data_IF_855747838311
#
_entry.id   IF_855747838311
#
_cell.length_a   1.000
_cell.length_b   1.000
_cell.length_c   1.000
_cell.angle_alpha   90.00
_cell.angle_beta   90.00
_cell.angle_gamma   90.00
#
_symmetry.space_group_name_H-M   'P 1'
#
loop_
_entity.id
_entity.type
_entity.pdbx_description
1 polymer ?
#
# COMPACT_ATOMS: atom_id res chain seq x y z
N UNK A 1 73.21 -18.99 -29.01
CA UNK A 1 71.59 -19.20 -29.46
C UNK A 1 71.40 -20.17 -28.57
N UNK A 2 71.58 -20.28 -27.46
CA UNK A 2 70.76 -21.45 -26.09
C UNK A 2 70.48 -21.19 -25.32
N UNK A 3 70.15 -19.84 -25.06
CA UNK A 3 70.24 -19.12 -23.86
C UNK A 3 67.99 -18.55 -24.06
N UNK A 4 67.63 -18.72 -25.37
CA UNK A 4 66.24 -18.10 -25.64
C UNK A 4 65.46 -19.07 -25.80
N UNK A 5 65.87 -19.94 -26.44
CA UNK A 5 64.84 -21.65 -26.43
C UNK A 5 63.83 -21.79 -25.05
N UNK A 6 64.95 -22.08 -23.54
CA UNK A 6 64.23 -22.24 -22.25
C UNK A 6 63.78 -21.40 -21.74
N UNK A 7 63.31 -20.14 -22.12
CA UNK A 7 62.88 -18.95 -21.63
C UNK A 7 61.35 -19.20 -22.12
N UNK A 8 60.82 -19.49 -23.76
CA UNK A 8 59.53 -19.67 -24.31
C UNK A 8 59.59 -21.08 -23.81
N UNK A 9 59.52 -22.29 -23.27
CA UNK A 9 59.49 -23.68 -22.54
C UNK A 9 58.47 -22.80 -21.20
N UNK A 10 59.60 -22.45 -20.54
CA UNK A 10 58.79 -21.95 -19.21
C UNK A 10 58.07 -21.28 -19.06
N UNK A 11 57.71 -20.32 -20.16
CA UNK A 11 56.31 -19.26 -20.38
C UNK A 11 55.04 -19.76 -20.87
N UNK A 12 55.28 -21.19 -21.58
CA UNK A 12 54.28 -21.73 -21.88
C UNK A 12 53.95 -23.11 -21.29
N UNK A 13 55.08 -23.38 -20.20
CA UNK A 13 54.33 -24.49 -19.06
C UNK A 13 53.77 -23.66 -17.84
N UNK A 14 53.84 -22.03 -17.65
CA UNK A 14 53.32 -21.52 -16.80
C UNK A 14 51.76 -20.76 -17.58
N UNK A 15 51.48 -20.49 -18.61
CA UNK A 15 50.82 -20.50 -19.34
C UNK A 15 49.57 -21.85 -19.25
N UNK A 16 50.02 -22.86 -19.16
CA UNK A 16 49.22 -24.13 -18.93
C UNK A 16 48.93 -24.35 -17.52
N UNK A 17 49.79 -24.20 -16.75
CA UNK A 17 49.35 -24.57 -15.12
C UNK A 17 48.43 -23.25 -14.93
N UNK A 18 48.16 -21.97 -15.27
CA UNK A 18 47.40 -21.22 -15.44
C UNK A 18 45.47 -21.75 -16.06
N UNK A 19 45.93 -22.28 -17.44
CA UNK A 19 44.74 -22.40 -17.65
C UNK A 19 44.02 -23.77 -17.10
N UNK A 20 45.05 -24.99 -16.38
CA UNK A 20 44.11 -25.89 -15.64
C UNK A 20 44.28 -25.58 -14.32
N UNK A 21 44.43 -24.22 -13.57
CA UNK A 21 43.48 -23.72 -12.41
C UNK A 21 42.24 -23.16 -12.78
N UNK A 22 41.80 -22.59 -13.57
CA UNK A 22 40.65 -22.49 -14.31
C UNK A 22 39.93 -22.95 -15.06
N UNK A 23 40.12 -24.70 -14.67
CA UNK A 23 39.21 -25.54 -15.34
C UNK A 23 38.35 -26.21 -13.65
N UNK A 24 38.56 -25.47 -12.90
CA UNK A 24 38.06 -25.80 -11.00
C UNK A 24 36.59 -25.64 -11.45
N UNK A 25 35.97 -26.38 -11.65
CA UNK A 25 34.56 -26.64 -11.26
C UNK A 25 33.55 -25.46 -11.54
N UNK A 26 33.10 -25.14 -12.13
CA UNK A 26 31.53 -24.70 -12.94
C UNK A 26 30.84 -26.30 -12.41
N UNK A 27 30.88 -26.50 -11.11
CA UNK A 27 29.79 -27.66 -10.82
C UNK A 27 28.79 -26.86 -10.37
N UNK A 28 27.66 -26.85 -11.83
CA UNK A 28 25.97 -26.17 -11.58
C UNK A 28 26.15 -27.47 -10.39
N UNK A 29 26.04 -27.09 -8.87
CA UNK A 29 24.73 -27.40 -7.85
C UNK A 29 23.54 -27.69 -8.95
N UNK A 30 22.93 -28.45 -9.40
CA UNK A 30 21.70 -28.85 -9.18
C UNK A 30 21.42 -28.88 -7.82
N UNK A 31 20.89 -27.57 -7.50
CA UNK A 31 20.61 -27.04 -6.34
C UNK A 31 19.32 -27.45 -5.86
N UNK A 32 19.19 -29.08 -5.54
CA UNK A 32 17.49 -29.28 -5.54
C UNK A 32 17.25 -28.87 -4.02
N UNK A 33 16.03 -27.83 -4.71
CA UNK A 33 15.71 -26.65 -3.51
C UNK A 33 15.01 -27.40 -2.40
N UNK A 34 15.53 -26.85 -1.29
CA UNK A 34 15.37 -27.69 0.13
C UNK A 34 13.90 -27.84 0.91
N UNK A 35 12.58 -28.57 0.75
CA UNK A 35 11.77 -28.40 1.25
C UNK A 35 11.89 -28.50 2.81
N UNK A 36 11.55 -27.26 3.39
CA UNK A 36 11.38 -26.73 4.54
C UNK A 36 10.12 -26.94 5.54
N UNK A 37 8.69 -26.88 4.63
CA UNK A 37 7.80 -27.05 5.34
C UNK A 37 6.91 -27.75 4.49
N UNK A 38 5.83 -28.83 4.88
CA UNK A 38 4.95 -29.12 4.06
C UNK A 38 3.39 -28.74 4.76
N UNK A 39 2.11 -28.52 4.37
CA UNK A 39 1.45 -28.36 4.50
C UNK A 39 0.04 -28.67 3.62
N UNK A 40 -0.36 -29.52 4.31
CA UNK A 40 -1.25 -30.55 3.49
C UNK A 40 -0.46 -31.14 2.58
N UNK A 41 -0.94 -30.81 1.29
CA UNK A 41 -0.38 -31.29 -0.12
C UNK A 41 0.62 -30.20 -0.80
N UNK A 42 0.67 -29.30 -0.17
CA UNK A 42 1.90 -28.15 -0.70
C UNK A 42 2.94 -28.52 -0.05
N UNK A 43 3.92 -27.86 -0.22
CA UNK A 43 5.43 -27.85 -0.22
C UNK A 43 6.11 -25.99 -0.06
N UNK A 44 6.47 -25.65 0.87
CA UNK A 44 7.57 -24.73 1.24
C UNK A 44 9.20 -24.80 1.15
N UNK A 45 9.75 -24.22 0.08
CA UNK A 45 11.06 -24.32 0.03
C UNK A 45 12.48 -23.50 0.68
N UNK A 46 13.16 -23.86 1.17
CA UNK A 46 14.25 -22.91 1.64
C UNK A 46 13.88 -21.92 0.58
N UNK A 47 14.32 -21.63 -1.03
CA UNK A 47 14.14 -20.63 -1.69
C UNK A 47 13.09 -19.98 -1.35
N UNK A 48 11.63 -20.41 -1.06
CA UNK A 48 10.57 -19.67 -0.61
C UNK A 48 10.53 -18.77 0.28
N UNK A 49 10.80 -19.25 1.39
CA UNK A 49 11.61 -18.76 2.51
C UNK A 49 12.57 -17.63 2.60
N UNK A 50 14.05 -17.66 1.54
CA UNK A 50 14.68 -16.70 1.61
C UNK A 50 13.73 -15.49 0.53
N UNK A 51 13.12 -15.92 -0.49
CA UNK A 51 12.93 -14.53 -1.06
C UNK A 51 11.44 -13.90 -0.25
N UNK A 52 11.09 -14.84 0.44
CA UNK A 52 9.69 -13.81 1.35
C UNK A 52 10.68 -13.08 2.41
N UNK A 53 11.87 -13.48 2.86
CA UNK A 53 12.63 -12.71 3.62
C UNK A 53 12.98 -11.48 3.10
N UNK A 54 13.90 -11.41 2.16
CA UNK A 54 14.51 -10.46 1.30
C UNK A 54 13.16 -9.52 0.50
N UNK A 55 12.13 -9.84 0.41
CA UNK A 55 10.78 -9.11 0.06
C UNK A 55 10.35 -8.31 1.54
N UNK A 56 10.27 -9.15 2.22
CA UNK A 56 9.63 -8.28 3.30
C UNK A 56 10.98 -7.47 4.00
N UNK A 57 12.01 -7.13 4.01
CA UNK A 57 13.16 -6.49 4.48
C UNK A 57 13.10 -5.77 3.32
N UNK A 58 12.82 -5.69 2.15
CA UNK A 58 12.65 -4.45 1.13
C UNK A 58 11.90 -3.46 1.27
N UNK A 59 10.77 -4.30 1.62
CA UNK A 59 9.54 -3.48 1.86
C UNK A 59 9.22 -2.54 3.46
N UNK A 60 10.12 -3.21 4.20
CA UNK A 60 10.38 -2.81 5.82
C UNK A 60 11.09 -1.46 5.30
N UNK A 61 11.96 -1.53 4.53
CA UNK A 61 13.54 -0.54 3.95
C UNK A 61 12.68 1.04 3.10
N UNK A 62 11.22 0.20 2.34
CA UNK A 62 10.98 1.15 1.86
C UNK A 62 9.66 1.80 2.96
N UNK A 63 8.87 1.21 3.71
CA UNK A 63 8.24 1.57 4.64
C UNK A 63 8.81 2.58 5.65
N UNK A 64 9.77 2.01 6.31
CA UNK A 64 10.42 2.81 7.43
C UNK A 64 11.71 2.76 7.25
N UNK A 65 12.02 3.77 6.59
CA UNK A 65 13.79 3.84 6.34
C UNK A 65 14.44 3.98 7.19
N UNK A 66 14.18 4.85 8.54
CA UNK A 66 14.10 5.03 9.95
C UNK A 66 14.30 3.79 10.70
N UNK A 67 13.81 3.09 11.04
CA UNK A 67 13.09 1.87 11.50
C UNK A 67 13.21 0.57 11.33
N UNK A 68 13.75 0.13 10.19
CA UNK A 68 13.26 -0.95 9.68
C UNK A 68 14.24 -1.88 10.19
N UNK A 69 15.34 -1.92 10.80
CA UNK A 69 15.94 -3.06 11.92
C UNK A 69 15.45 -3.48 12.62
N UNK A 70 14.71 -2.70 13.97
CA UNK A 70 14.02 -3.09 14.89
C UNK A 70 12.73 -3.64 14.25
N UNK A 71 12.01 -3.38 13.23
CA UNK A 71 10.79 -4.43 13.15
C UNK A 71 11.35 -5.14 12.02
N UNK A 72 12.60 -5.59 11.27
CA UNK A 72 13.08 -6.41 11.08
C UNK A 72 13.38 -7.82 12.06
N UNK A 73 14.45 -7.33 12.96
CA UNK A 73 14.39 -8.46 13.79
C UNK A 73 13.45 -8.93 14.37
N UNK A 74 12.04 -8.14 14.54
CA UNK A 74 10.98 -8.82 15.43
C UNK A 74 10.40 -9.74 14.15
N UNK A 75 10.03 -9.36 12.61
CA UNK A 75 9.22 -9.84 11.87
C UNK A 75 9.77 -11.24 11.25
N UNK A 76 11.42 -11.19 11.25
CA UNK A 76 12.27 -12.35 10.35
C UNK A 76 11.63 -13.64 10.84
N UNK A 77 11.67 -13.88 12.05
CA UNK A 77 11.37 -15.08 12.57
C UNK A 77 9.86 -15.43 12.35
N UNK A 78 9.39 -14.66 11.89
CA UNK A 78 7.81 -15.41 12.14
C UNK A 78 7.44 -15.32 10.37
N UNK A 79 8.40 -15.08 9.31
CA UNK A 79 8.18 -15.16 7.80
C UNK A 79 7.89 -16.48 7.39
N UNK A 80 8.42 -17.73 8.61
CA UNK A 80 8.04 -19.23 7.80
C UNK A 80 6.67 -19.57 8.03
N UNK A 81 6.22 -18.82 9.36
CA UNK A 81 4.49 -18.83 9.91
C UNK A 81 3.84 -18.27 9.10
N UNK A 82 4.05 -17.11 8.43
CA UNK A 82 3.21 -16.56 7.18
C UNK A 82 3.41 -17.04 6.14
N UNK A 83 4.33 -17.88 5.37
CA UNK A 83 4.09 -18.77 4.29
C UNK A 83 2.91 -19.64 4.09
N UNK A 84 3.68 -20.45 5.55
CA UNK A 84 2.04 -21.14 6.37
C UNK A 84 0.80 -21.03 5.68
N UNK A 85 0.87 -19.75 7.01
CA UNK A 85 -1.01 -19.09 6.89
C UNK A 85 -1.15 -18.95 5.33
N UNK A 86 -0.25 -18.50 4.75
CA UNK A 86 -0.61 -17.26 3.45
C UNK A 86 -1.34 -19.02 2.46
N UNK A 87 -0.46 -20.05 2.46
CA UNK A 87 -1.00 -21.20 2.08
C UNK A 87 -2.16 -22.18 2.52
N UNK A 88 -2.03 -22.11 3.60
CA UNK A 88 -3.88 -22.40 4.19
C UNK A 88 -4.95 -21.45 3.91
N UNK A 89 -4.74 -20.93 3.34
CA UNK A 89 -5.45 -19.31 3.18
C UNK A 89 -5.54 -19.55 1.85
N UNK A 90 -4.32 -20.04 0.90
CA UNK A 90 -4.86 -20.06 -0.84
C UNK A 90 -5.48 -21.26 -1.10
N UNK A 91 -5.93 -22.50 -0.20
CA UNK A 91 -6.47 -23.34 -0.27
C UNK A 91 -7.49 -23.25 0.50
N UNK A 92 -7.82 -22.58 1.90
CA UNK A 92 -9.34 -22.09 1.71
C UNK A 92 -9.80 -21.63 0.87
N UNK A 93 -9.48 -21.06 0.11
CA UNK A 93 -10.05 -19.89 -1.05
C UNK A 93 -10.11 -21.04 -2.55
N UNK A 94 -9.35 -22.15 -2.51
CA UNK A 94 -10.10 -23.22 -3.58
C UNK A 94 -10.94 -23.82 -2.96
N UNK A 95 -11.37 -24.24 -1.76
CA UNK A 95 -12.04 -25.05 -1.32
C UNK A 95 -13.48 -23.78 -1.38
N UNK A 96 -13.53 -22.75 -0.94
CA UNK A 96 -14.50 -21.81 -1.08
C UNK A 96 -15.05 -21.72 -2.43
N UNK A 97 -13.95 -21.80 -3.93
CA UNK A 97 -14.43 -21.62 -5.38
C UNK A 97 -13.81 -20.12 -5.17
N UNK A 98 -12.83 -19.64 -4.91
CA UNK A 98 -12.36 -18.19 -4.54
C UNK A 98 -10.91 -18.40 -5.22
N UNK A 99 -11.37 -17.82 -6.60
CA UNK A 99 -9.83 -17.70 -7.97
C UNK A 99 -9.22 -17.15 -7.74
N UNK A 100 -9.76 -15.81 -7.52
CA UNK A 100 -9.00 -14.42 -7.43
C UNK A 100 -8.89 -13.66 -9.03
N UNK A 101 -9.03 -14.66 -10.29
CA UNK A 101 -8.62 -13.96 -11.59
C UNK A 101 -8.84 -12.60 -11.81
N UNK A 102 -10.23 -12.76 -11.68
CA UNK A 102 -10.98 -11.35 -12.30
C UNK A 102 -10.30 -10.16 -11.28
N UNK A 103 -10.50 -10.17 -9.78
CA UNK A 103 -10.03 -9.23 -9.30
C UNK A 103 -7.84 -8.76 -9.53
N UNK A 104 -7.50 -9.75 -9.49
CA UNK A 104 -6.27 -9.60 -10.14
C UNK A 104 -6.08 -8.99 -10.99
N UNK A 105 -7.11 -9.21 -11.89
CA UNK A 105 -6.83 -8.26 -13.57
C UNK A 105 -6.81 -7.28 -13.18
N UNK A 106 -7.95 -6.81 -12.81
CA UNK A 106 -8.39 -5.52 -11.84
C UNK A 106 -7.30 -4.81 -11.12
N UNK A 107 -6.77 -5.29 -10.32
CA UNK A 107 -5.61 -4.41 -9.26
C UNK A 107 -4.49 -4.42 -10.12
N UNK A 108 -4.20 -5.55 -11.30
CA UNK A 108 -3.01 -5.25 -12.07
C UNK A 108 -3.25 -3.91 -12.98
N UNK A 109 -4.34 -4.20 -13.35
CA UNK A 109 -4.53 -2.63 -14.06
C UNK A 109 -4.76 -1.33 -13.26
N UNK A 110 -5.20 -1.49 -12.43
CA UNK A 110 -5.10 -0.21 -10.74
C UNK A 110 -3.52 -0.07 -10.96
N UNK A 111 -2.46 -1.38 -11.09
CA UNK A 111 -1.32 -0.90 -10.69
C UNK A 111 -1.29 -0.26 -11.87
N UNK A 112 -1.18 -0.78 -13.01
CA UNK A 112 -0.51 0.42 -14.31
C UNK A 112 -0.86 1.68 -14.62
N UNK A 113 -2.32 1.63 -14.10
CA UNK A 113 -2.70 2.94 -13.87
C UNK A 113 -1.88 4.39 -12.95
N UNK A 114 -1.55 3.55 -11.71
CA UNK A 114 -1.27 4.53 -10.74
C UNK A 114 0.62 4.66 -11.15
N UNK A 115 0.98 3.62 -11.98
CA UNK A 115 2.28 3.71 -12.40
C UNK A 115 2.55 5.21 -13.54
N UNK A 116 1.32 5.21 -14.62
CA UNK A 116 0.98 6.00 -15.71
C UNK A 116 1.89 5.26 -17.06
N UNK A 117 1.39 4.10 -16.12
CA UNK A 117 1.79 2.91 -17.93
C UNK A 117 0.84 2.76 -18.70
N UNK A 118 1.10 2.77 -20.25
CA UNK A 118 -0.34 2.98 -21.19
C UNK A 118 -0.63 1.42 -21.47
N UNK A 119 -0.26 0.22 -21.32
CA UNK A 119 -0.43 -1.21 -21.70
C UNK A 119 0.72 -2.02 -20.65
N UNK A 120 -0.04 -2.92 -20.78
CA UNK A 120 -0.07 -4.42 -19.56
C UNK A 120 1.56 -4.75 -20.40
N UNK A 121 1.75 -4.27 -21.71
CA UNK A 121 3.15 -4.82 -21.98
C UNK A 121 4.41 -3.93 -20.76
N UNK A 122 3.61 -3.00 -20.37
CA UNK A 122 4.79 -2.00 -20.22
C UNK A 122 5.12 -2.50 -18.63
N UNK A 123 3.92 -2.98 -18.28
CA UNK A 123 3.70 -3.62 -16.42
C UNK A 123 4.75 -4.66 -16.99
N UNK A 124 4.49 -5.45 -17.81
CA UNK A 124 5.41 -6.53 -17.75
C UNK A 124 6.48 -6.28 -18.09
N UNK A 125 7.07 -5.68 -18.68
CA UNK A 125 8.57 -5.06 -19.04
C UNK A 125 8.63 -4.10 -17.45
N UNK A 126 8.50 -3.57 -16.86
CA UNK A 126 8.93 -3.04 -15.74
C UNK A 126 8.92 -3.97 -14.23
N UNK A 127 8.36 -4.74 -14.83
CA UNK A 127 8.50 -6.28 -13.88
C UNK A 127 9.77 -7.10 -14.21
N UNK A 128 9.88 -7.40 -15.33
CA UNK A 128 11.23 -7.80 -15.92
C UNK A 128 12.68 -6.79 -15.32
N UNK A 129 12.24 -5.69 -15.25
CA UNK A 129 13.65 -5.02 -15.63
C UNK A 129 13.99 -5.15 -13.73
N UNK A 130 12.92 -5.55 -12.94
CA UNK A 130 13.33 -5.87 -11.82
C UNK A 130 13.42 -7.45 -11.66
N UNK A 131 13.90 -7.82 -12.60
CA UNK A 131 14.21 -9.82 -12.33
C UNK A 131 13.43 -10.36 -12.33
N UNK A 132 12.08 -10.02 -12.06
CA UNK A 132 10.79 -10.91 -11.68
C UNK A 132 10.11 -11.02 -12.82
N UNK A 133 9.80 -12.42 -13.33
CA UNK A 133 8.98 -12.71 -13.97
C UNK A 133 7.52 -12.31 -13.76
N UNK A 134 6.84 -11.77 -14.98
CA UNK A 134 5.74 -11.31 -15.01
C UNK A 134 4.44 -12.53 -14.50
N UNK A 135 4.69 -14.10 -14.77
CA UNK A 135 3.60 -14.45 -14.69
C UNK A 135 3.95 -14.99 -13.15
N UNK A 136 5.17 -15.33 -12.39
CA UNK A 136 5.12 -14.78 -11.13
C UNK A 136 4.65 -13.93 -10.01
N UNK A 137 5.07 -12.74 -10.98
CA UNK A 137 4.29 -11.43 -10.20
C UNK A 137 2.82 -11.18 -10.16
N UNK A 138 2.07 -11.96 -11.15
CA UNK A 138 0.62 -12.02 -11.39
C UNK A 138 0.49 -12.86 -10.30
N UNK A 139 0.97 -14.05 -10.13
CA UNK A 139 0.82 -15.48 -9.28
C UNK A 139 0.92 -14.97 -7.69
N UNK A 140 1.89 -13.75 -7.62
CA UNK A 140 1.73 -13.18 -6.12
C UNK A 140 0.44 -12.31 -5.82
N UNK A 141 -0.38 -11.48 -6.85
CA UNK A 141 -0.62 -10.25 -7.02
C UNK A 141 -1.94 -11.33 -6.34
N UNK A 142 -2.69 -12.45 -7.32
CA UNK A 142 -3.80 -13.65 -7.02
C UNK A 142 -4.23 -13.81 -5.78
N UNK A 143 -2.41 -14.65 -5.41
CA UNK A 143 -2.23 -15.06 -3.95
C UNK A 143 -3.10 -13.40 -2.96
N UNK A 144 -2.36 -12.40 -3.36
CA UNK A 144 -2.89 -11.79 -2.24
C UNK A 144 -3.83 -11.36 -2.41
N UNK A 145 -4.97 -11.62 -3.42
CA UNK A 145 -6.66 -11.24 -3.85
C UNK A 145 -6.76 -12.59 -3.11
N UNK A 146 -6.94 -13.91 -3.39
CA UNK A 146 -7.55 -14.67 -2.84
C UNK A 146 -7.32 -14.80 -1.14
N UNK A 147 -6.11 -14.32 -0.42
CA UNK A 147 -5.91 -14.55 0.96
C UNK A 147 -6.62 -13.35 1.24
N UNK A 148 -6.86 -12.05 0.75
CA UNK A 148 -7.41 -10.71 1.03
C UNK A 148 -9.25 -11.20 1.59
N UNK A 149 -9.85 -12.24 0.16
CA UNK A 149 -11.11 -12.42 0.14
C UNK A 149 -10.98 -13.61 1.12
N UNK A 150 -10.57 -14.31 0.86
CA UNK A 150 -10.91 -15.51 2.08
C UNK A 150 -11.27 -14.67 3.94
N UNK A 151 -10.39 -14.02 3.76
CA UNK A 151 -10.24 -13.65 5.45
C UNK A 151 -11.20 -12.05 5.01
N UNK A 152 -11.58 -12.04 4.24
CA UNK A 152 -12.52 -10.97 3.99
C UNK A 152 -14.40 -11.48 4.54
N UNK A 153 -14.23 -13.02 3.52
CA UNK A 153 -15.44 -13.61 3.87
C UNK A 153 -15.52 -14.30 5.24
N UNK A 154 -14.42 -14.93 5.18
CA UNK A 154 -14.65 -15.73 6.77
C UNK A 154 -14.16 -15.20 8.26
N UNK A 155 -14.11 -13.86 8.00
CA UNK A 155 -13.94 -13.13 9.07
C UNK A 155 -14.67 -11.98 9.12
N UNK A 156 -14.13 -11.11 8.17
CA UNK A 156 -14.85 -9.87 8.41
C UNK A 156 -16.21 -9.46 8.25
N UNK A 157 -17.06 -10.41 7.34
CA UNK A 157 -18.24 -10.23 7.42
C UNK A 157 -19.07 -10.79 8.59
N UNK A 158 -18.54 -11.36 9.12
CA UNK A 158 -18.76 -11.91 10.82
C UNK A 158 -18.48 -10.65 11.62
N UNK A 159 -17.74 -9.84 11.30
CA UNK A 159 -17.40 -8.58 12.29
C UNK A 159 -18.47 -7.81 12.79
N UNK A 160 -19.07 -7.84 13.64
CA UNK A 160 -20.09 -6.66 14.04
C UNK A 160 -19.78 -5.36 14.90
N UNK A 161 -20.38 -4.02 15.04
CA UNK A 161 -19.28 -2.84 15.25
C UNK A 161 -20.93 -2.38 15.85
N UNK A 162 -21.24 -2.72 16.61
CA UNK A 162 -22.16 -1.94 17.57
C UNK A 162 -22.55 -0.44 17.63
N UNK A 163 -23.72 0.28 17.83
CA UNK A 163 -23.83 1.88 18.29
C UNK A 163 -23.38 2.02 19.77
N UNK A 164 -22.79 1.21 20.42
CA UNK A 164 -22.21 1.37 21.53
C UNK A 164 -20.99 1.48 21.64
N UNK A 165 -20.49 0.92 21.01
CA UNK A 165 -18.85 0.29 20.67
C UNK A 165 -18.42 2.05 20.10
N UNK A 166 -18.98 2.58 18.81
CA UNK A 166 -18.95 3.53 18.28
C UNK A 166 -18.75 4.88 19.25
N UNK A 167 -20.17 4.90 19.99
CA UNK A 167 -20.23 5.84 21.53
C UNK A 167 -19.31 5.71 22.35
N UNK A 168 -18.66 4.20 22.23
CA UNK A 168 -17.67 4.19 23.70
C UNK A 168 -16.53 4.63 23.01
N UNK A 169 -16.25 4.46 21.83
CA UNK A 169 -14.72 4.62 21.40
C UNK A 169 -14.72 6.51 21.00
N UNK A 170 -15.53 7.17 20.87
CA UNK A 170 -15.96 8.51 20.68
C UNK A 170 -15.47 8.65 21.43
N UNK A 171 -16.14 8.74 22.74
CA UNK A 171 -16.12 9.32 23.87
C UNK A 171 -14.60 8.94 24.65
N UNK A 172 -13.51 7.89 24.33
CA UNK A 172 -12.77 7.57 25.24
C UNK A 172 -11.36 8.32 24.19
N UNK A 173 -12.13 8.71 22.89
CA UNK A 173 -10.81 9.39 22.15
C UNK A 173 -11.26 10.85 21.95
N UNK A 174 -11.88 11.29 22.54
CA UNK A 174 -12.31 13.21 21.89
C UNK A 174 -11.44 13.64 21.90
N UNK A 175 -10.14 13.75 23.06
CA UNK A 175 -8.82 14.40 22.88
C UNK A 175 -8.04 14.00 21.78
N UNK A 176 -8.27 13.22 21.04
CA UNK A 176 -7.10 12.47 20.41
C UNK A 176 -7.89 13.32 18.79
N UNK A 177 -9.15 13.37 18.63
CA UNK A 177 -9.93 14.12 17.51
C UNK A 177 -10.19 15.44 17.95
N UNK A 178 -9.50 16.13 18.80
CA UNK A 178 -10.15 17.78 18.84
C UNK A 178 -8.90 18.35 18.09
N UNK A 179 -9.32 19.12 17.15
CA UNK A 179 -7.99 19.65 16.18
C UNK A 179 -9.18 20.93 16.18
N UNK A 180 -7.78 22.21 15.65
CA UNK A 180 -8.21 23.92 15.28
C UNK A 180 -9.33 23.52 13.94
N UNK A 181 -9.63 24.33 14.00
CA UNK A 181 -10.83 24.93 13.29
C UNK A 181 -10.18 24.99 11.64
N UNK A 182 -10.83 24.38 11.02
CA UNK A 182 -10.47 23.95 9.59
C UNK A 182 -11.33 24.15 8.27
N UNK A 183 -10.97 24.97 7.59
CA UNK A 183 -11.80 25.36 6.05
C UNK A 183 -11.26 24.95 5.04
N UNK A 184 -12.02 23.81 4.07
CA UNK A 184 -11.66 23.28 2.57
C UNK A 184 -12.73 24.26 1.96
N UNK A 185 -11.59 24.57 1.01
CA UNK A 185 -11.86 25.58 0.04
C UNK A 185 -11.58 25.39 -1.73
N UNK A 186 -12.05 25.87 -2.68
CA UNK A 186 -12.00 25.82 -4.05
C UNK A 186 -11.76 27.12 -4.33
N UNK A 187 -10.91 27.86 -5.78
CA UNK A 187 -10.88 29.12 -6.02
C UNK A 187 -11.08 29.74 -7.42
N UNK A 188 -11.79 30.53 -7.73
CA UNK A 188 -11.40 31.18 -9.25
C UNK A 188 -10.65 32.29 -9.02
N UNK A 189 -9.55 31.73 -10.29
CA UNK A 189 -8.42 33.55 -9.48
C UNK A 189 -8.43 34.18 -11.18
N UNK A 190 -8.92 35.51 -11.44
CA UNK A 190 -9.08 35.84 -12.27
C UNK A 190 -7.78 36.88 -12.50
N UNK A 191 -6.77 36.88 -13.42
CA UNK A 191 -5.69 37.62 -13.43
C UNK A 191 -5.64 39.08 -13.85
N UNK A 192 -5.19 39.95 -13.67
CA UNK A 192 -4.79 41.07 -14.29
C UNK A 192 -3.92 41.17 -15.36
N UNK A 193 -3.70 41.09 -16.83
CA UNK A 193 -3.51 40.95 -17.51
C UNK A 193 -1.96 42.22 -17.30
N UNK A 194 -0.88 41.51 -17.24
CA UNK A 194 0.35 41.64 -17.71
C UNK A 194 0.64 42.17 -15.57
N UNK A 195 0.33 41.86 -14.64
CA UNK A 195 0.15 41.26 -13.19
C UNK A 195 1.75 40.68 -12.92
N UNK A 196 2.49 41.01 -12.58
CA UNK A 196 3.54 39.65 -12.17
C UNK A 196 3.44 38.32 -11.69
N UNK A 197 3.35 37.54 -12.40
CA UNK A 197 3.02 36.17 -12.15
C UNK A 197 3.78 35.62 -11.00
N UNK A 198 3.68 35.13 -9.78
CA UNK A 198 4.38 34.74 -8.99
C UNK A 198 5.37 33.44 -9.58
N UNK A 199 6.90 33.92 -9.67
CA UNK A 199 7.47 33.12 -10.00
C UNK A 199 7.33 31.60 -8.88
N UNK A 200 7.23 30.21 -9.99
CA UNK A 200 7.12 29.06 -9.05
C UNK A 200 8.43 29.45 -8.05
N UNK A 201 7.99 28.72 -6.81
CA UNK A 201 9.06 28.90 -5.83
C UNK A 201 10.27 27.60 -6.31
N UNK A 202 11.52 27.97 -6.38
CA UNK A 202 12.62 26.85 -6.83
C UNK A 202 12.09 25.58 -6.31
N UNK A 203 11.86 24.37 -6.54
CA UNK A 203 11.32 23.11 -5.95
C UNK A 203 13.02 22.68 -5.79
N UNK A 204 12.59 22.64 -4.09
CA UNK A 204 13.80 22.12 -3.24
C UNK A 204 14.15 20.55 -3.99
N UNK A 205 15.63 21.62 -4.38
CA UNK A 205 16.71 20.21 -5.04
C UNK A 205 16.48 18.88 -3.85
N UNK A 206 16.43 17.75 -4.18
CA UNK A 206 16.14 16.83 -3.24
C UNK A 206 17.47 16.73 -2.41
N UNK A 207 17.38 17.23 -1.32
CA UNK A 207 18.87 17.18 -0.11
C UNK A 207 18.90 15.77 0.07
N UNK A 208 20.15 15.17 -0.10
CA UNK A 208 20.66 13.73 0.19
C UNK A 208 20.63 13.39 1.47
N UNK A 209 20.03 13.58 2.22
CA UNK A 209 19.75 13.63 3.54
C UNK A 209 18.04 13.12 3.51
N UNK A 210 17.92 11.46 3.91
CA UNK A 210 16.92 11.00 3.94
C UNK A 210 16.11 11.35 5.24
N UNK A 211 15.26 12.50 4.77
CA UNK A 211 13.85 12.62 6.04
C UNK A 211 12.87 12.75 5.16
N UNK A 212 12.06 11.23 6.43
CA UNK A 212 10.68 10.91 6.08
C UNK A 212 9.60 11.84 5.75
N UNK A 213 8.96 11.22 4.97
CA UNK A 213 7.53 12.13 4.34
C UNK A 213 6.51 11.86 5.60
N UNK A 214 6.33 12.87 6.72
CA UNK A 214 5.67 13.06 7.33
C UNK A 214 5.08 13.81 6.96
N UNK A 215 3.56 14.37 6.88
CA UNK A 215 3.42 14.79 6.32
C UNK A 215 3.02 16.54 6.47
N UNK A 216 3.92 16.57 5.65
CA UNK A 216 4.36 18.82 5.18
C UNK A 216 2.70 19.65 5.13
N UNK A 217 2.76 20.04 5.83
CA UNK A 217 1.81 21.37 5.39
C UNK A 217 2.72 21.76 4.00
N UNK A 218 1.33 21.46 3.22
CA UNK A 218 1.47 22.08 1.44
C UNK A 218 2.13 23.51 2.10
N UNK A 219 2.86 24.07 1.42
CA UNK A 219 3.45 25.61 1.33
C UNK A 219 2.20 26.38 0.98
N UNK A 220 1.80 27.46 1.69
CA UNK A 220 0.97 28.14 1.39
C UNK A 220 0.89 28.81 0.21
N UNK A 221 0.01 28.46 -0.87
CA UNK A 221 0.13 28.75 -2.47
C UNK A 221 -0.12 30.29 -2.27
N UNK A 222 -0.88 30.66 -0.84
CA UNK A 222 -1.03 32.69 -1.03
C UNK A 222 0.10 33.43 -0.28
N UNK A 223 0.59 34.35 -0.82
CA UNK A 223 1.45 34.50 -0.61
C UNK A 223 1.53 35.89 0.70
N UNK A 224 2.06 35.30 1.68
CA UNK A 224 2.70 36.27 2.97
C UNK A 224 3.05 37.30 2.87
N UNK A 225 3.42 37.77 1.98
CA UNK A 225 4.85 38.94 2.01
C UNK A 225 3.48 40.72 1.57
N UNK A 226 4.15 41.24 1.88
CA UNK A 226 3.20 42.90 1.75
C UNK A 226 4.61 43.41 0.87
N UNK A 227 4.31 43.93 -0.64
CA UNK A 227 5.16 44.25 -1.38
C UNK A 227 5.35 45.73 -2.28
N UNK A 228 6.28 45.77 -2.72
CA UNK A 228 6.45 47.66 -3.16
C UNK A 228 5.00 47.96 -4.19
N UNK A 229 5.02 48.83 -4.63
CA UNK A 229 4.20 49.61 -5.31
C UNK A 229 4.48 49.15 -6.75
N UNK A 230 3.01 48.24 -7.54
CA UNK A 230 3.34 47.82 -8.87
C UNK A 230 2.26 49.32 -9.56
N UNK A 231 3.21 49.63 -10.42
CA UNK A 231 1.94 50.92 -11.32
C UNK A 231 1.34 49.52 -12.10
N UNK A 232 0.18 49.58 -11.47
CA UNK A 232 -0.70 48.52 -12.25
C UNK A 232 -1.75 49.90 -13.16
N UNK A 233 -1.81 49.52 -14.30
CA UNK A 233 -2.63 50.14 -15.76
C UNK A 233 -4.27 50.00 -14.88
N UNK A 234 -5.11 50.71 -14.68
CA UNK A 234 -6.06 51.18 -14.20
C UNK A 234 -7.57 50.30 -14.94
N UNK A 235 -7.07 50.70 -16.35
CA UNK A 235 -7.93 49.90 -17.63
C UNK A 235 -8.06 48.30 -17.51
N UNK A 236 -6.73 47.44 -17.31
CA UNK A 236 -6.34 46.35 -16.92
C UNK A 236 -7.17 45.54 -15.74
N UNK A 237 -7.26 46.28 -14.70
CA UNK A 237 -7.74 46.09 -13.01
C UNK A 237 -9.27 46.53 -13.72
N UNK A 238 -9.98 47.11 -14.14
CA UNK A 238 -11.33 47.70 -14.52
C UNK A 238 -11.78 46.56 -15.29
N UNK A 239 -11.04 46.04 -16.22
CA UNK A 239 -11.25 44.40 -16.73
C UNK A 239 -11.99 43.50 -16.06
N UNK A 240 -10.42 42.92 -15.21
CA UNK A 240 -10.34 41.78 -14.52
C UNK A 240 -11.59 41.71 -13.37
N UNK A 241 -12.07 43.08 -12.93
CA UNK A 241 -13.01 43.34 -11.53
C UNK A 241 -14.32 42.88 -12.30
N UNK A 242 -14.68 43.31 -13.36
CA UNK A 242 -15.66 43.50 -14.42
C UNK A 242 -15.89 41.88 -14.89
N UNK A 243 -14.64 40.89 -14.96
CA UNK A 243 -14.99 39.78 -15.32
C UNK A 243 -15.49 39.13 -14.07
N UNK A 244 -14.58 39.61 -12.81
CA UNK A 244 -14.57 38.35 -11.87
C UNK A 244 -16.58 39.00 -11.38
N UNK A 245 -17.00 40.23 -11.39
CA UNK A 245 -18.19 40.43 -10.92
C UNK A 245 -19.29 39.77 -11.98
N UNK A 246 -18.51 38.92 -13.19
CA UNK A 246 -19.50 38.47 -14.14
C UNK A 246 -19.62 36.89 -13.68
N UNK A 247 -18.27 36.15 -13.44
CA UNK A 247 -18.54 35.24 -12.66
C UNK A 247 -19.67 34.82 -11.34
N UNK A 248 -19.10 35.90 -10.31
CA UNK A 248 -20.05 36.14 -9.25
C UNK A 248 -21.98 36.12 -9.74
N UNK A 249 -21.84 36.69 -10.72
CA UNK A 249 -23.52 36.76 -11.07
C UNK A 249 -23.62 35.36 -11.59
N UNK A 250 -22.69 34.81 -12.48
CA UNK A 250 -22.96 33.11 -13.11
C UNK A 250 -23.37 31.78 -11.85
N UNK A 251 -22.20 32.63 -10.32
CA UNK A 251 -22.50 31.75 -9.49
C UNK A 251 -23.72 32.18 -8.56
N UNK A 252 -24.08 33.16 -8.76
CA UNK A 252 -25.54 33.33 -7.62
C UNK A 252 -26.97 33.17 -8.46
N UNK A 253 -26.76 32.96 -9.75
CA UNK A 253 -27.28 32.34 -10.92
C UNK A 253 -27.52 30.65 -10.86
N UNK A 254 -26.60 30.13 -10.30
CA UNK A 254 -26.65 28.66 -9.90
C UNK A 254 -25.73 27.97 -10.83
N UNK A 255 -24.72 28.61 -11.28
CA UNK A 255 -23.93 28.05 -12.31
C UNK A 255 -22.79 26.68 -11.66
N UNK A 256 -22.64 25.92 -11.50
CA UNK A 256 -21.50 24.96 -11.18
C UNK A 256 -20.22 25.67 -10.80
N UNK A 257 -19.72 26.13 -9.80
CA UNK A 257 -18.23 26.99 -9.07
C UNK A 257 -17.03 26.03 -9.97
N UNK A 258 -17.11 24.54 -9.85
CA UNK A 258 -16.06 23.80 -10.67
C UNK A 258 -16.02 23.71 -12.27
N UNK A 259 -16.88 23.93 -12.83
CA UNK A 259 -17.41 23.92 -14.34
C UNK A 259 -16.81 25.72 -14.72
N UNK A 260 -16.96 27.03 -14.02
CA UNK A 260 -16.41 28.33 -14.05
C UNK A 260 -15.35 28.24 -13.84
N UNK A 261 -14.80 27.50 -12.93
CA UNK A 261 -13.17 27.54 -12.14
C UNK A 261 -12.51 27.13 -13.78
N UNK A 262 -12.75 25.57 -14.57
CA UNK A 262 -12.28 25.23 -15.46
C UNK A 262 -12.14 26.00 -17.01
N UNK A 263 -13.10 27.02 -17.09
CA UNK A 263 -12.87 27.55 -18.24
C UNK A 263 -12.78 29.18 -18.07
N UNK A 264 -12.17 29.79 -16.66
CA UNK A 264 -12.52 31.22 -16.71
C UNK A 264 -10.97 31.26 -15.84
N UNK A 265 -11.15 30.63 -14.76
CA UNK A 265 -9.40 30.57 -13.70
C UNK A 265 -8.20 30.46 -14.38
N UNK A 266 -7.58 31.02 -14.17
CA UNK A 266 -5.87 30.96 -14.22
C UNK A 266 -4.96 30.47 -12.77
N UNK A 267 -5.75 30.39 -12.06
CA UNK A 267 -4.80 29.43 -10.92
C UNK A 267 -4.57 28.10 -11.30
N UNK A 268 -3.49 27.53 -10.08
CA UNK A 268 -2.90 26.51 -10.87
C UNK A 268 -3.59 25.03 -10.67
N UNK A 269 -5.22 24.90 -10.02
CA UNK A 269 -5.67 24.05 -9.84
C UNK A 269 -7.21 24.35 -10.76
N UNK A 270 -7.27 25.13 -11.23
CA UNK A 270 -8.28 25.85 -12.39
C UNK A 270 -8.54 24.35 -13.55
N UNK A 271 -7.41 23.45 -13.86
CA UNK A 271 -8.18 22.21 -14.22
C UNK A 271 -8.63 21.18 -14.06
N UNK A 272 -8.74 21.17 -12.51
CA UNK A 272 -9.55 20.15 -11.29
C UNK A 272 -10.65 21.14 -11.05
N UNK A 273 -10.82 22.33 -11.50
CA UNK A 273 -12.42 22.98 -11.11
C UNK A 273 -11.71 23.87 -10.06
N UNK A 274 -10.26 24.02 -9.31
CA UNK A 274 -10.25 25.40 -8.27
C UNK A 274 -9.75 24.50 -6.81
N UNK A 275 -9.93 23.13 -6.88
CA UNK A 275 -9.49 22.80 -5.64
C UNK A 275 -7.99 22.79 -4.37
N UNK A 276 -8.52 23.89 -3.38
CA UNK A 276 -7.47 24.46 -2.77
C UNK A 276 -6.89 23.47 -1.64
N UNK A 277 -7.74 22.33 -1.00
CA UNK A 277 -7.56 21.60 0.12
C UNK A 277 -8.07 22.26 1.05
N UNK A 278 -7.60 21.99 2.38
CA UNK A 278 -7.86 22.04 3.88
C UNK A 278 -6.93 22.97 4.26
N UNK A 279 -7.28 24.00 5.04
CA UNK A 279 -6.57 25.01 5.72
C UNK A 279 -7.29 24.85 6.87
N UNK A 280 -6.29 25.36 7.85
CA UNK A 280 -6.41 25.59 9.28
C UNK A 280 -6.65 26.93 9.45
N UNK A 281 -7.18 27.45 10.45
CA UNK A 281 -7.18 28.69 11.39
C UNK A 281 -5.42 29.38 11.36
N UNK A 282 -5.49 30.87 11.28
CA UNK A 282 -3.90 30.68 11.05
C UNK A 282 -2.94 30.54 9.28
N UNK A 283 -3.47 29.31 8.77
CA UNK A 283 -2.73 29.12 7.48
C UNK A 283 -3.36 30.16 6.49
N UNK A 284 -4.51 30.57 6.48
CA UNK A 284 -4.75 31.89 5.54
C UNK A 284 -3.97 33.01 5.62
N UNK A 285 -3.76 33.68 4.22
CA UNK A 285 -3.87 35.70 4.83
C UNK A 285 -5.14 36.15 5.58
N UNK A 286 -4.68 36.85 6.37
CA UNK A 286 -5.89 37.38 7.18
C UNK A 286 -7.27 38.09 6.56
N UNK A 287 -6.43 38.60 5.23
CA UNK A 287 -7.86 39.32 4.41
C UNK A 287 -8.91 38.09 3.94
N UNK A 288 -8.07 36.96 3.51
CA UNK A 288 -8.84 35.75 3.00
C UNK A 288 -9.37 34.62 4.12
N UNK A 289 -8.89 34.55 5.40
CA UNK A 289 -9.31 34.07 6.94
C UNK A 289 -11.02 34.90 6.64
N UNK A 290 -10.41 35.99 6.83
CA UNK A 290 -11.69 36.48 7.46
C UNK A 290 -13.09 36.69 6.68
N UNK A 291 -12.97 36.78 5.49
CA UNK A 291 -13.82 36.56 4.61
C UNK A 291 -14.00 34.82 4.15
N UNK A 292 -13.75 34.26 4.59
CA UNK A 292 -14.17 32.79 3.92
C UNK A 292 -14.43 31.82 5.69
N UNK A 293 -13.85 32.11 6.62
CA UNK A 293 -13.78 31.36 7.77
C UNK A 293 -15.52 31.89 8.43
N UNK A 294 -16.12 32.45 8.09
CA UNK A 294 -17.60 32.84 8.26
C UNK A 294 -19.02 32.41 7.46
N UNK A 295 -18.33 31.43 6.32
CA UNK A 295 -18.94 31.02 5.15
C UNK A 295 -19.32 29.85 5.74
N UNK A 296 -21.09 29.55 5.04
CA UNK A 296 -21.07 28.21 5.21
C UNK A 296 -20.57 27.31 4.33
N UNK A 297 -20.64 25.79 4.48
CA UNK A 297 -20.27 24.68 3.37
C UNK A 297 -21.63 25.40 1.98
N UNK A 298 -20.99 25.48 0.66
CA UNK A 298 -21.50 25.59 -0.86
C UNK A 298 -21.46 27.42 -0.99
N UNK A 299 -21.37 27.97 0.18
CA UNK A 299 -21.03 29.54 0.05
C UNK A 299 -19.87 29.86 -0.58
N UNK A 300 -19.84 31.35 -1.59
CA UNK A 300 -18.35 31.33 -2.02
C UNK A 300 -18.45 33.08 -1.62
N UNK A 301 -17.01 33.23 -1.32
CA UNK A 301 -16.65 34.89 -1.61
C UNK A 301 -17.10 36.20 -2.75
N UNK A 302 -17.71 37.40 -2.14
CA UNK A 302 -17.08 38.23 -3.08
C UNK A 302 -16.09 38.21 -3.98
N UNK A 303 -15.88 38.83 -5.31
CA UNK A 303 -14.67 38.86 -5.45
C UNK A 303 -13.60 39.78 -4.74
N UNK A 304 -12.02 39.31 -4.41
CA UNK A 304 -11.37 39.35 -3.43
C UNK A 304 -9.99 39.82 -3.96
N UNK A 305 -10.07 41.42 -3.92
CA UNK A 305 -9.06 42.29 -4.76
C UNK A 305 -7.22 41.58 -4.07
N UNK A 306 -6.62 41.37 -5.14
CA UNK A 306 -5.30 40.52 -4.78
C UNK A 306 -4.36 41.51 -5.85
N UNK A 307 -3.04 41.20 -5.71
CA UNK A 307 -2.23 42.06 -6.39
C UNK A 307 -1.75 41.08 -7.86
N UNK A 308 -2.46 39.80 -8.26
CA UNK A 308 -2.26 39.13 -9.09
C UNK A 308 -3.68 39.18 -10.13
N UNK A 309 -4.87 39.96 -9.31
CA UNK A 309 -5.75 39.81 -10.37
C UNK A 309 -7.40 39.60 -8.83
N UNK A 310 -8.13 39.59 -9.19
CA UNK A 310 -9.37 39.00 -8.13
C UNK A 310 -9.37 37.36 -8.29
N UNK A 311 -9.64 36.75 -6.75
CA UNK A 311 -9.74 35.69 -6.73
C UNK A 311 -11.35 35.68 -5.79
N UNK A 312 -12.26 34.36 -6.04
CA UNK A 312 -13.38 34.32 -5.52
C UNK A 312 -13.05 32.41 -4.90
N UNK A 313 -13.58 32.57 -3.34
CA UNK A 313 -13.05 31.20 -3.22
C UNK A 313 -14.55 30.83 -2.54
N UNK A 314 -15.00 29.40 -2.89
CA UNK A 314 -15.96 28.92 -2.35
C UNK A 314 -15.49 27.65 -0.97
N UNK A 315 -16.51 27.75 0.00
CA UNK A 315 -16.43 26.77 0.84
C UNK A 315 -16.60 25.38 0.52
N UNK A 316 -16.00 24.20 0.28
CA UNK A 316 -16.10 22.90 0.24
C UNK A 316 -16.88 22.46 1.65
N UNK A 317 -15.95 22.47 2.69
CA UNK A 317 -16.15 22.37 3.87
C UNK A 317 -15.68 23.01 4.85
N UNK A 318 -16.33 23.06 6.18
CA UNK A 318 -16.12 23.74 7.44
C UNK A 318 -15.86 22.78 8.51
N UNK A 319 -15.08 23.09 9.11
CA UNK A 319 -14.97 22.01 10.51
C UNK A 319 -14.71 23.20 11.44
N UNK A 320 -15.61 23.24 12.61
CA UNK A 320 -15.36 23.92 13.86
C UNK A 320 -14.02 23.90 14.33
N UNK A 321 -13.50 24.26 15.30
CA UNK A 321 -12.60 23.98 16.14
C UNK A 321 -13.20 23.42 17.16
N UNK A 322 -12.17 22.22 18.10
CA UNK A 322 -13.03 21.37 18.94
C UNK A 322 -12.87 20.03 18.57
N UNK A 323 -13.53 19.07 19.11
CA UNK A 323 -14.23 17.62 19.09
C UNK A 323 -15.03 17.76 17.68
N UNK A 324 -15.11 16.68 16.32
CA UNK A 324 -15.96 16.88 15.70
C UNK A 324 -16.85 15.81 16.15
N UNK A 325 -18.64 16.51 15.83
CA UNK A 325 -19.63 15.38 16.33
C UNK A 325 -19.16 14.08 15.84
N UNK A 326 -19.98 13.15 16.67
CA UNK A 326 -19.82 11.59 16.39
C UNK A 326 -20.23 11.51 14.86
N UNK A 327 -21.55 12.00 13.87
CA UNK A 327 -22.05 11.92 13.29
C UNK A 327 -20.52 12.24 11.88
N UNK A 328 -19.86 13.48 11.81
CA UNK A 328 -19.00 13.05 11.19
C UNK A 328 -17.57 12.54 11.02
N UNK A 329 -17.47 11.87 12.08
CA UNK A 329 -16.24 10.78 12.30
C UNK A 329 -16.86 9.51 12.25
N UNK A 330 -18.19 9.32 12.31
CA UNK A 330 -18.63 7.74 12.75
C UNK A 330 -18.21 6.39 11.65
N UNK A 331 -18.13 6.84 10.27
CA UNK A 331 -17.18 5.77 9.52
C UNK A 331 -15.76 6.32 10.04
N UNK A 332 -15.11 6.75 10.25
CA UNK A 332 -14.06 6.46 10.83
C UNK A 332 -13.67 5.81 11.74
N UNK A 333 -14.76 6.25 12.47
CA UNK A 333 -14.54 5.50 13.77
C UNK A 333 -15.06 3.28 13.98
N UNK A 334 -15.64 3.20 12.81
CA UNK A 334 -16.28 1.78 12.74
C UNK A 334 -15.44 1.17 11.80
N UNK A 335 -14.14 1.85 10.62
CA UNK A 335 -12.96 1.57 10.10
C UNK A 335 -12.37 1.09 10.88
N UNK A 336 -11.59 2.29 12.32
CA UNK A 336 -10.72 2.07 13.29
C UNK A 336 -10.94 0.52 14.19
N UNK A 337 -12.54 0.54 14.35
CA UNK A 337 -13.19 -0.70 15.45
C UNK A 337 -13.11 -2.15 14.59
N UNK A 338 -13.29 -1.52 12.96
CA UNK A 338 -13.44 -2.94 12.03
C UNK A 338 -11.83 -3.47 12.25
N UNK A 339 -11.14 -2.42 11.86
CA UNK A 339 -9.58 -3.12 11.83
C UNK A 339 -8.90 -3.44 13.05
N UNK A 340 -9.00 -2.98 14.25
CA UNK A 340 -8.73 -3.55 15.60
C UNK A 340 -9.59 -4.56 15.89
N UNK A 341 -10.70 -5.35 15.30
CA UNK A 341 -11.59 -6.19 15.39
C UNK A 341 -10.64 -8.03 14.62
N UNK A 342 -10.20 -7.33 13.41
CA UNK A 342 -10.20 -8.16 12.26
C UNK A 342 -8.73 -8.89 12.66
N UNK A 343 -7.44 -7.48 13.15
CA UNK A 343 -6.62 -8.59 13.52
C UNK A 343 -6.76 -10.27 14.39
N UNK A 344 -7.11 -9.55 15.32
CA UNK A 344 -7.22 -10.65 16.63
C UNK A 344 -8.35 -12.02 16.18
N UNK A 345 -9.37 -11.14 14.95
CA UNK A 345 -10.35 -12.33 14.63
C UNK A 345 -9.49 -13.17 13.21
N UNK A 346 -8.38 -12.62 12.61
CA UNK A 346 -7.84 -13.52 11.48
C UNK A 346 -7.02 -14.41 12.29
N UNK A 347 -6.23 -13.69 13.21
CA UNK A 347 -5.26 -15.01 14.15
C UNK A 347 -5.82 -15.77 14.64
N UNK A 348 -7.38 -15.52 15.21
CA UNK A 348 -8.14 -16.70 15.90
C UNK A 348 -8.29 -17.76 14.65
N UNK A 349 -8.81 -17.26 13.61
CA UNK A 349 -9.50 -18.26 11.89
C UNK A 349 -8.37 -18.85 11.92
N UNK A 350 -6.69 -18.29 11.42
CA UNK A 350 -5.81 -18.90 11.35
C UNK A 350 -5.09 -19.76 11.82
N UNK A 351 -5.31 -20.12 13.86
CA UNK A 351 -5.25 -21.33 14.90
C UNK A 351 -6.22 -22.10 14.22
N UNK A 352 -7.53 -21.95 13.74
CA UNK A 352 -8.89 -23.02 13.44
C UNK A 352 -7.94 -23.79 12.33
N UNK A 353 -7.01 -23.15 10.95
CA UNK A 353 -7.26 -23.52 10.22
C UNK A 353 -6.01 -24.38 10.48
N UNK A 354 -4.77 -24.23 11.05
CA UNK A 354 -3.67 -24.68 11.59
C UNK A 354 -4.19 -25.97 12.38
N UNK A 355 -5.38 -26.00 13.11
CA UNK A 355 -5.80 -27.39 13.57
C UNK A 355 -6.35 -28.36 12.82
N UNK A 356 -6.69 -27.73 12.32
CA UNK A 356 -7.36 -28.71 10.80
C UNK A 356 -6.13 -29.19 9.82
N UNK A 357 -5.56 -28.76 9.27
CA UNK A 357 -4.36 -28.91 8.39
C UNK A 357 -3.39 -29.84 8.95
N UNK A 358 -2.65 -30.66 8.25
CA UNK A 358 -1.31 -31.59 8.35
C UNK A 358 -0.16 -30.53 8.06
N UNK A 359 0.96 -30.11 9.11
CA UNK A 359 1.40 -29.16 9.15
C UNK A 359 2.85 -29.75 9.19
N UNK A 360 3.67 -29.70 8.72
CA UNK A 360 5.19 -30.95 9.15
C UNK A 360 6.45 -30.05 8.66
N UNK A 361 7.48 -29.40 9.59
CA UNK A 361 8.61 -28.78 9.10
C UNK A 361 9.83 -29.05 9.89
N UNK A 362 11.15 -29.15 8.83
CA UNK A 362 11.89 -30.07 8.62
C UNK A 362 12.91 -29.03 10.15
N UNK A 363 13.22 -30.54 10.57
CA UNK A 363 14.00 -29.97 11.77
C UNK A 363 15.58 -28.73 11.37
N UNK A 364 15.56 -27.72 12.38
CA UNK A 364 15.94 -26.43 11.98
C UNK A 364 15.65 -25.09 11.45
N UNK A 365 14.35 -25.36 11.23
CA UNK A 365 13.36 -24.28 10.66
C UNK A 365 12.35 -24.26 11.96
N UNK A 366 12.24 -23.17 12.45
CA UNK A 366 10.96 -22.86 13.51
C UNK A 366 9.68 -22.27 12.88
N UNK A 367 8.48 -22.71 12.91
CA UNK A 367 7.04 -22.01 13.32
C UNK A 367 6.96 -21.20 14.54
N UNK A 368 6.58 -20.40 14.25
CA UNK A 368 6.41 -19.42 15.40
C UNK A 368 4.90 -19.66 15.81
N UNK A 369 3.62 -20.18 14.86
CA UNK A 369 2.44 -20.28 14.33
C UNK A 369 2.13 -21.58 15.40
N UNK A 370 3.09 -22.65 15.61
CA UNK A 370 2.54 -24.00 15.84
C UNK A 370 2.26 -23.90 17.11
N UNK A 371 1.03 -24.57 17.09
CA UNK A 371 0.06 -25.41 18.97
C UNK A 371 1.16 -26.12 19.14
N UNK A 372 1.14 -26.02 20.63
CA UNK A 372 1.80 -26.57 21.51
C UNK A 372 1.66 -28.07 21.11
N UNK A 373 0.61 -28.83 20.50
CA UNK A 373 0.01 -30.16 20.10
C UNK A 373 1.02 -30.68 18.70
N UNK A 374 1.02 -29.59 17.93
CA UNK A 374 1.49 -29.78 17.00
C UNK A 374 3.38 -30.17 17.16
N UNK A 375 3.82 -30.29 17.97
CA UNK A 375 5.45 -30.65 18.20
C UNK A 375 5.47 -31.91 17.45
N UNK A 376 6.07 -31.86 16.30
CA UNK A 376 7.00 -32.41 15.31
C UNK A 376 6.68 -33.98 15.63
N UNK A 377 5.77 -34.89 14.93
CA UNK A 377 5.64 -36.25 15.11
C UNK A 377 6.12 -36.63 14.10
N UNK A 378 7.34 -37.04 14.05
CA UNK A 378 8.03 -37.59 12.81
C UNK A 378 7.29 -38.47 11.85
N UNK A 379 7.20 -38.42 10.98
CA UNK A 379 6.64 -38.99 9.67
C UNK A 379 7.21 -40.34 9.56
N UNK A 380 5.94 -41.64 10.15
CA UNK A 380 6.58 -42.68 10.01
C UNK A 380 6.25 -43.15 8.38
N UNK A 381 7.60 -42.74 7.12
CA UNK A 381 7.27 -43.09 5.92
C UNK A 381 7.19 -44.38 6.12
N UNK A 382 6.09 -45.58 6.04
CA UNK A 382 6.09 -46.78 5.44
C UNK A 382 6.63 -47.16 4.63
N UNK A 383 7.79 -47.69 4.68
CA UNK A 383 8.93 -47.89 3.80
C UNK A 383 7.75 -48.75 2.83
N UNK A 384 7.68 -48.75 1.45
CA UNK A 384 6.80 -48.94 0.47
C UNK A 384 7.66 -50.80 0.53
N UNK A 385 6.08 -51.53 1.18
CA UNK A 385 6.34 -52.91 1.40
C UNK A 385 6.99 -53.64 0.10
N UNK A 386 7.67 -54.40 0.06
CA UNK A 386 8.11 -55.24 -0.82
C UNK A 386 6.91 -56.03 -1.39
N UNK A 387 6.57 -55.98 -2.60
CA UNK A 387 5.30 -56.82 -3.57
C UNK A 387 5.69 -58.54 -3.13
N UNK A 388 6.50 -59.23 -2.71
CA UNK A 388 6.92 -60.90 -2.75
C UNK A 388 6.05 -61.14 -1.64
N UNK A 389 5.29 -60.85 -0.82
CA UNK A 389 4.49 -61.53 0.27
C UNK A 389 2.87 -61.01 0.36
N UNK A 390 2.43 -61.71 -0.43
CA UNK A 390 1.03 -61.89 -0.63
C UNK A 390 0.77 -63.46 -1.25
N UNK A 391 0.90 -64.35 -0.08
CA UNK A 391 0.47 -65.59 0.18
C UNK A 391 -0.27 -65.84 1.66
N UNK A 392 -1.61 -65.69 1.84
CA UNK A 392 -2.13 -66.57 2.35
C UNK A 392 -3.20 -66.31 4.06
N UNK A 393 -3.97 -66.37 3.92
CA UNK A 393 -4.75 -67.24 5.16
C UNK A 393 -5.95 -66.29 4.96
N UNK A 394 -7.08 -67.14 4.41
CA UNK A 394 -8.46 -66.81 4.15
C UNK A 394 -9.26 -67.57 6.16
N UNK A 395 -9.70 -66.87 6.57
CA UNK A 395 -10.36 -66.76 8.09
C UNK A 395 -11.59 -66.17 8.20
N UNK A 396 -12.80 -66.74 7.96
CA UNK A 396 -13.87 -66.45 7.76
C UNK A 396 -13.89 -66.51 9.91
N UNK A 397 -14.46 -65.28 10.71
CA UNK A 397 -15.48 -65.71 12.04
C UNK A 397 -16.36 -64.65 11.58
N UNK A 398 -17.56 -65.55 11.70
CA UNK A 398 -19.33 -65.40 11.90
C UNK A 398 -19.23 -64.26 12.44
N UNK A 399 -20.77 -63.77 11.88
CA UNK A 399 -21.38 -62.43 13.04
C UNK A 399 -22.23 -63.18 14.15
N UNK A 400 -22.13 -62.19 15.20
CA UNK A 400 -22.70 -62.40 15.70
C UNK A 400 -24.20 -61.08 16.48
N UNK A 401 -25.65 -61.26 15.82
CA UNK A 401 -26.18 -60.42 16.02
C UNK A 401 -26.23 -60.03 17.42
N UNK A 402 -27.06 -58.53 18.19
CA UNK A 402 -27.41 -58.83 19.31
C UNK A 402 -28.68 -57.76 19.05
N UNK A 403 -29.47 -58.15 19.42
CA UNK A 403 -30.68 -57.28 18.94
C UNK A 403 -30.90 -56.41 20.50
N UNK A 404 -32.00 -55.29 21.09
CA UNK A 404 -32.53 -54.89 22.22
C UNK A 404 -32.10 -54.71 23.36
N UNK A 405 -32.48 -53.19 23.48
CA UNK A 405 -33.38 -52.69 23.69
C UNK A 405 -33.49 -51.16 23.65
#
# INVERSE_FOLDING_TARGET
MKTITMKKKFLIASAALLFAALAVAVHADNIVDEIIARVNDQIITRSDLEHAKATNLQDLKQQFPNDWQAKWAKSEKDTLRDLIDRQLLVEKGKELGITGETDTVKRLNQMRQQMGLSSMQELEDEAKKQGISFEDYKEQIRIGVVTEQVIGQEVGGKIHISNEEIQAFYNEHQKDMEGPEEINLSEIMIPIEGAAQPTPSPTPEPTKDGQALGSQPQPSLLPKETPAPIVEDPIKVAQAEAQAQQVEKQLKAGAKFSDLAKQVSKGQTAAQGGPLGAFKKGELAPVFEEKTMNLKPGEFTEPIRTRQGFIIFRVNAHRAAGVPPLKDVEEKIKEALYSQKLEPAARAYLTKLREQAYIDVKTGYADTGASGDQTNKPIVVAAAGDPTKMQGKSGLKKKKKFLLF
#
